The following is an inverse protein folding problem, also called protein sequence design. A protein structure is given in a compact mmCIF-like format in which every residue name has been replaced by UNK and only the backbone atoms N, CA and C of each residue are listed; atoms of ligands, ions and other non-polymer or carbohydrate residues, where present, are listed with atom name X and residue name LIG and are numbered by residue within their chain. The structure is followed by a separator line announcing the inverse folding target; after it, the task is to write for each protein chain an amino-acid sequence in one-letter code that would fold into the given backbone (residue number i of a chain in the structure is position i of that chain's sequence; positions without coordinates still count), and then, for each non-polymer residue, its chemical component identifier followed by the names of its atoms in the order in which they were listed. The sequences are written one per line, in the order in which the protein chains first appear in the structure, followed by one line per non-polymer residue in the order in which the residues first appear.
data_IF_419493523692
#
_entry.id   IF_419493523692
#
_cell.length_a   1.000
_cell.length_b   1.000
_cell.length_c   1.000
_cell.angle_alpha   90.00
_cell.angle_beta   90.00
_cell.angle_gamma   90.00
#
_symmetry.space_group_name_H-M   'P 1'
#
loop_
_entity.id
_entity.type
_entity.pdbx_description
1 polymer ?
#
# COMPACT_ATOMS: atom_id res chain seq x y z
N UNK A 1 -9.21 9.62 -21.57
CA UNK A 1 -9.62 8.08 -23.18
C UNK A 1 -7.94 7.46 -22.82
N UNK A 2 -7.03 8.13 -22.93
CA UNK A 2 -5.83 7.08 -23.14
C UNK A 2 -5.55 6.33 -21.62
N UNK A 3 -5.56 6.95 -20.23
CA UNK A 3 -5.48 6.04 -19.05
C UNK A 3 -5.45 4.53 -19.49
N UNK A 4 -6.81 3.93 -19.25
CA UNK A 4 -7.50 2.90 -19.15
C UNK A 4 -6.65 1.66 -20.34
N UNK A 5 -6.63 2.30 -22.29
CA UNK A 5 -5.84 1.61 -22.54
C UNK A 5 -4.19 1.58 -22.40
N UNK A 6 -3.64 2.55 -22.01
CA UNK A 6 -2.25 2.88 -21.77
C UNK A 6 -2.01 1.45 -20.46
N UNK A 7 -2.81 1.56 -19.34
CA UNK A 7 -2.58 1.01 -18.23
C UNK A 7 -2.55 -0.33 -18.38
N UNK A 8 -3.90 -1.29 -19.24
CA UNK A 8 -3.98 -2.39 -19.76
C UNK A 8 -2.57 -2.83 -20.44
N UNK A 9 -2.32 -2.05 -21.78
CA UNK A 9 -1.17 -2.34 -22.66
C UNK A 9 -0.10 -2.58 -21.54
N UNK A 10 0.44 -1.74 -21.21
CA UNK A 10 1.74 -2.08 -19.81
C UNK A 10 1.72 -3.21 -19.08
N UNK A 11 0.02 -3.42 -18.25
CA UNK A 11 0.11 -4.19 -17.46
C UNK A 11 0.38 -5.56 -17.82
N UNK A 12 0.06 -5.62 -19.41
CA UNK A 12 0.24 -6.86 -20.20
C UNK A 12 1.21 -7.29 -20.44
N UNK A 13 1.98 -6.49 -20.96
CA UNK A 13 3.40 -6.52 -21.11
C UNK A 13 4.72 -6.84 -19.94
N UNK A 14 3.93 -6.44 -18.65
CA UNK A 14 4.56 -6.36 -17.69
C UNK A 14 4.51 -8.02 -17.13
N UNK A 15 3.47 -8.29 -17.48
CA UNK A 15 2.75 -9.02 -16.74
C UNK A 15 3.61 -10.65 -16.25
N UNK A 16 3.87 -10.84 -15.30
CA UNK A 16 4.94 -12.35 -14.30
C UNK A 16 6.40 -11.75 -14.69
N UNK A 17 6.92 -10.60 -14.99
CA UNK A 17 8.32 -10.44 -15.11
C UNK A 17 8.94 -9.19 -13.95
N UNK A 18 7.79 -8.10 -13.68
CA UNK A 18 8.33 -7.23 -12.85
C UNK A 18 7.09 -6.73 -12.28
N UNK A 19 7.01 -6.22 -11.05
CA UNK A 19 6.34 -5.19 -10.03
C UNK A 19 6.01 -4.24 -11.18
N UNK A 20 4.73 -3.68 -11.44
CA UNK A 20 4.24 -2.61 -12.25
C UNK A 20 3.61 -1.65 -11.19
N UNK A 21 4.72 -0.74 -11.49
CA UNK A 21 3.83 0.45 -10.64
C UNK A 21 3.62 1.57 -11.65
N UNK A 22 2.51 2.50 -11.21
CA UNK A 22 1.91 3.37 -12.06
C UNK A 22 2.29 5.01 -11.86
N UNK A 23 3.28 5.47 -12.79
CA UNK A 23 3.33 7.18 -12.43
C UNK A 23 2.20 7.90 -12.48
N UNK A 24 1.80 8.58 -12.25
CA UNK A 24 0.68 9.59 -12.24
C UNK A 24 1.51 11.03 -12.34
N UNK A 25 1.45 11.77 -13.09
CA UNK A 25 1.78 13.31 -13.65
C UNK A 25 1.19 14.20 -12.92
N UNK A 26 1.05 14.55 -11.65
CA UNK A 26 0.45 15.70 -11.07
C UNK A 26 0.48 16.82 -11.38
N UNK A 27 1.56 17.03 -11.61
CA UNK A 27 1.95 18.78 -12.21
C UNK A 27 0.73 19.52 -13.59
N UNK A 28 0.19 17.82 -14.08
CA UNK A 28 -1.26 18.10 -14.94
C UNK A 28 -2.20 18.73 -14.42
N UNK A 29 -2.24 18.73 -12.91
CA UNK A 29 -3.41 19.55 -12.20
C UNK A 29 -3.39 21.12 -12.23
N UNK A 30 -1.96 21.64 -11.81
CA UNK A 30 -1.77 23.02 -12.21
C UNK A 30 -1.68 23.68 -13.29
N UNK A 31 -2.70 24.61 -13.38
CA UNK A 31 -2.92 25.05 -14.68
C UNK A 31 -2.11 26.29 -14.89
N UNK A 32 -1.16 26.58 -13.80
CA UNK A 32 -0.52 27.96 -13.32
C UNK A 32 1.24 27.59 -14.28
N UNK A 33 1.39 26.19 -14.01
CA UNK A 33 3.12 26.07 -14.39
C UNK A 33 3.40 26.03 -15.79
N UNK A 34 2.44 25.84 -16.89
CA UNK A 34 2.65 25.64 -18.13
C UNK A 34 1.79 26.30 -19.10
N UNK A 35 2.17 27.51 -19.89
CA UNK A 35 1.59 27.91 -21.06
C UNK A 35 2.06 27.53 -22.75
N UNK A 36 2.98 26.71 -22.25
CA UNK A 36 3.04 25.57 -23.72
C UNK A 36 1.84 25.11 -24.38
N UNK A 37 1.11 24.38 -23.10
CA UNK A 37 0.71 23.14 -23.53
C UNK A 37 -1.04 23.76 -23.57
N UNK A 38 -1.21 24.24 -24.33
CA UNK A 38 -2.49 25.31 -24.36
C UNK A 38 -3.70 24.05 -24.72
N UNK A 39 -3.78 22.58 -24.45
CA UNK A 39 -4.60 21.49 -25.13
C UNK A 39 -5.12 21.40 -23.35
N UNK A 40 -6.46 21.43 -23.70
CA UNK A 40 -7.79 21.04 -22.72
C UNK A 40 -7.62 19.89 -22.24
N UNK A 41 -7.12 18.93 -23.03
CA UNK A 41 -6.83 17.42 -22.72
C UNK A 41 -5.74 17.37 -22.14
N UNK A 42 -4.75 18.06 -22.32
CA UNK A 42 -3.22 17.80 -20.79
C UNK A 42 -4.23 18.17 -19.38
N UNK A 43 -4.60 19.31 -19.54
CA UNK A 43 -5.13 19.39 -17.94
C UNK A 43 -6.48 18.35 -17.08
N UNK A 44 -5.97 18.03 -15.98
CA UNK A 44 -6.72 17.11 -15.26
C UNK A 44 -7.58 17.86 -14.41
N UNK A 45 -8.57 17.21 -13.99
CA UNK A 45 -9.23 17.40 -12.70
C UNK A 45 -8.98 16.51 -11.68
N UNK A 46 -9.46 16.58 -10.18
CA UNK A 46 -9.31 15.73 -8.91
C UNK A 46 -9.67 14.62 -9.48
N UNK A 47 -11.17 14.52 -10.15
CA UNK A 47 -12.02 13.77 -10.24
C UNK A 47 -11.39 12.74 -11.27
N UNK A 48 -10.40 12.78 -12.30
CA UNK A 48 -9.83 12.44 -13.29
C UNK A 48 -9.12 11.29 -12.54
N UNK A 49 -7.72 12.37 -11.17
CA UNK A 49 -6.78 11.26 -10.48
C UNK A 49 -7.47 10.28 -9.65
N UNK A 50 -8.60 10.50 -9.29
CA UNK A 50 -9.44 9.30 -8.68
C UNK A 50 -9.93 8.72 -8.97
N UNK A 51 -10.29 8.35 -10.48
CA UNK A 51 -10.61 7.40 -11.82
C UNK A 51 -9.69 6.96 -12.05
N UNK A 52 -8.15 7.15 -12.24
CA UNK A 52 -7.00 6.75 -12.35
C UNK A 52 -6.81 5.90 -11.11
N UNK A 53 -6.85 6.32 -9.87
CA UNK A 53 -6.86 4.97 -9.10
C UNK A 53 -7.43 4.14 -8.96
N UNK A 54 -8.92 4.24 -9.22
CA UNK A 54 -10.12 3.58 -8.63
C UNK A 54 -9.03 2.07 -10.51
N UNK A 55 -9.21 2.61 -11.47
CA UNK A 55 -8.91 1.59 -12.44
C UNK A 55 -7.50 1.25 -12.11
N UNK A 56 -6.58 1.78 -11.54
CA UNK A 56 -5.34 1.33 -11.30
C UNK A 56 -5.36 -0.12 -10.17
N UNK A 57 -5.85 0.37 -9.43
CA UNK A 57 -6.00 -0.13 -7.56
C UNK A 57 -6.83 -1.45 -7.77
N UNK A 58 -7.58 -0.95 -8.99
CA UNK A 58 -8.90 -2.42 -9.69
C UNK A 58 -7.83 -3.51 -10.09
N UNK A 59 -6.54 -3.41 -10.54
CA UNK A 59 -5.89 -3.80 -11.57
C UNK A 59 -4.86 -4.73 -10.49
N UNK A 60 -5.00 -6.12 -9.90
CA UNK A 60 -4.20 -6.64 -9.07
C UNK A 60 -2.86 -7.20 -9.99
N UNK A 61 -2.35 -6.75 -10.64
CA UNK A 61 -1.19 -6.50 -11.38
C UNK A 61 -0.39 -5.46 -11.09
N UNK A 62 -1.21 -4.16 -10.54
CA UNK A 62 -0.02 -3.10 -10.18
C UNK A 62 -0.22 -3.23 -8.38
N UNK A 63 1.39 -2.78 -8.51
CA UNK A 63 1.99 -3.30 -7.39
C UNK A 63 2.16 -1.70 -6.54
N UNK A 64 1.83 -0.45 -6.67
CA UNK A 64 2.17 0.80 -6.14
C UNK A 64 1.94 1.74 -7.45
N UNK A 65 2.42 2.93 -6.73
CA UNK A 65 2.21 4.24 -7.46
C UNK A 65 2.98 5.30 -6.90
N UNK A 66 4.03 5.99 -8.01
CA UNK A 66 4.74 7.19 -7.84
C UNK A 66 4.02 8.55 -8.10
N UNK A 67 4.07 9.44 -7.84
CA UNK A 67 3.33 10.96 -7.94
C UNK A 67 4.70 11.46 -7.97
N UNK A 68 4.45 12.03 -9.54
CA UNK A 68 5.52 13.00 -10.10
C UNK A 68 4.91 14.38 -9.83
N UNK A 69 4.80 15.84 -9.54
CA UNK A 69 6.43 15.93 -8.48
C UNK A 69 5.80 16.29 -6.94
N UNK A 70 6.47 16.47 -6.36
CA UNK A 70 6.32 16.65 -4.53
C UNK A 70 6.19 18.05 -4.88
N UNK A 71 6.77 19.00 -5.66
CA UNK A 71 6.01 20.30 -5.46
C UNK A 71 4.31 20.85 -5.57
N UNK A 72 4.08 19.52 -6.52
CA UNK A 72 2.71 19.62 -6.71
C UNK A 72 1.67 19.37 -5.56
N UNK A 73 2.19 18.72 -4.82
CA UNK A 73 1.74 18.33 -3.46
C UNK A 73 1.89 18.91 -2.42
N UNK A 74 2.88 20.21 -2.28
CA UNK A 74 2.87 21.36 -1.45
C UNK A 74 1.89 22.80 -1.86
N UNK A 75 1.60 22.64 -3.73
CA UNK A 75 1.08 23.69 -4.15
C UNK A 75 0.00 23.17 -3.73
N UNK A 76 -1.10 21.92 -4.09
CA UNK A 76 -1.92 21.36 -4.27
C UNK A 76 -3.37 21.51 -4.56
N UNK A 77 -2.54 22.30 -6.54
CA UNK A 77 -3.67 22.50 -7.81
C UNK A 77 -5.07 21.55 -7.07
N UNK A 78 -6.38 22.15 -7.54
CA UNK A 78 -7.60 21.29 -7.90
C UNK A 78 -7.53 20.42 -6.37
N UNK A 79 -6.98 20.69 -5.26
CA UNK A 79 -7.36 19.88 -3.97
C UNK A 79 -6.80 18.35 -4.16
N UNK A 80 -5.73 17.87 -4.84
CA UNK A 80 -5.64 16.52 -5.28
C UNK A 80 -5.10 16.21 -3.89
N UNK A 81 -4.45 16.65 -2.56
CA UNK A 81 -4.17 16.25 -1.30
C UNK A 81 -5.37 15.54 -0.71
N UNK A 82 -6.37 15.98 -0.87
CA UNK A 82 -7.78 15.24 -0.77
C UNK A 82 -8.16 13.95 -1.48
N UNK A 83 -7.60 13.89 -2.10
CA UNK A 83 -8.01 12.71 -3.67
C UNK A 83 -7.05 11.73 -2.94
N UNK A 84 -5.65 12.39 -2.62
CA UNK A 84 -4.58 11.33 -2.42
C UNK A 84 -4.60 10.58 -1.00
N UNK A 85 -4.93 11.62 -0.10
CA UNK A 85 -5.07 11.15 1.53
C UNK A 85 -5.79 10.30 1.45
N UNK A 86 -7.27 10.11 0.56
CA UNK A 86 -8.49 9.00 0.77
C UNK A 86 -7.99 8.18 0.22
N UNK A 87 -7.22 8.03 -0.90
CA UNK A 87 -6.92 6.82 -1.66
C UNK A 87 -5.63 5.92 -0.77
N UNK A 88 -4.81 6.52 -0.05
CA UNK A 88 -4.01 5.99 0.82
C UNK A 88 -3.97 6.26 2.09
N UNK A 89 -5.43 6.41 2.71
CA UNK A 89 -6.08 6.67 4.06
C UNK A 89 -5.62 5.29 5.13
N UNK A 90 -5.36 3.78 4.28
CA UNK A 90 -5.26 2.87 5.06
C UNK A 90 -3.76 2.27 5.05
N UNK A 91 -3.16 1.93 5.77
CA UNK A 91 -1.66 1.04 5.58
C UNK A 91 -1.49 -0.05 4.80
N UNK A 92 -0.65 -0.13 3.84
CA UNK A 92 -0.51 -1.25 3.21
C UNK A 92 1.08 -1.62 3.19
N UNK A 93 1.35 -2.48 2.71
CA UNK A 93 2.50 -3.19 3.00
C UNK A 93 3.28 -2.57 1.37
N UNK A 94 4.50 -2.96 1.31
CA UNK A 94 5.53 -2.73 0.24
C UNK A 94 5.55 -4.35 -0.49
N UNK A 95 5.21 -4.39 -1.50
CA UNK A 95 5.82 -5.58 -1.72
C UNK A 95 6.89 -5.85 -2.34
N UNK A 96 6.89 -7.37 -2.26
CA UNK A 96 8.31 -7.95 -2.31
C UNK A 96 9.06 -7.43 -3.83
N UNK A 97 10.01 -6.81 -3.28
CA UNK A 97 10.87 -6.08 -4.58
C UNK A 97 11.51 -6.85 -5.26
N UNK A 98 12.37 -8.44 -4.35
CA UNK A 98 13.63 -8.97 -5.12
C UNK A 98 12.94 -9.26 -6.69
N UNK A 99 13.77 -9.71 -7.45
CA UNK A 99 13.98 -10.74 -8.71
C UNK A 99 13.84 -12.15 -8.21
N UNK A 100 14.65 -12.48 -7.39
CA UNK A 100 15.20 -13.36 -6.41
C UNK A 100 13.74 -14.24 -5.77
N UNK A 101 13.75 -15.64 -5.86
CA UNK A 101 13.25 -16.38 -5.43
C UNK A 101 12.55 -15.79 -3.64
N UNK A 102 11.45 -15.66 -3.53
CA UNK A 102 11.05 -15.31 -2.50
C UNK A 102 11.74 -16.28 -0.64
N UNK A 103 12.61 -15.83 0.14
CA UNK A 103 12.45 -16.68 0.89
C UNK A 103 12.16 -15.57 2.38
N UNK A 104 10.82 -16.39 2.72
CA UNK A 104 9.91 -16.07 4.06
C UNK A 104 11.16 -15.29 5.35
N UNK A 105 10.99 -14.98 6.07
CA UNK A 105 11.46 -15.04 7.39
C UNK A 105 10.51 -15.41 8.29
N UNK A 106 10.89 -16.21 9.95
CA UNK A 106 10.65 -16.65 10.09
C UNK A 106 8.98 -16.07 11.13
N UNK A 107 8.27 -16.91 11.43
CA UNK A 107 6.65 -16.58 11.62
C UNK A 107 7.30 -16.36 13.28
N UNK A 108 6.37 -14.85 13.48
CA UNK A 108 6.66 -14.56 14.87
C UNK A 108 5.96 -15.78 15.84
N UNK A 109 6.54 -15.90 16.70
CA UNK A 109 6.16 -16.87 18.09
C UNK A 109 5.66 -16.24 19.40
N UNK A 110 5.06 -16.64 19.91
CA UNK A 110 4.78 -16.83 21.47
C UNK A 110 3.58 -15.36 21.24
N UNK A 111 2.88 -15.36 20.55
CA UNK A 111 1.72 -13.99 20.32
C UNK A 111 0.97 -14.18 21.05
N UNK A 112 1.24 -12.68 22.42
CA UNK A 112 -0.19 -12.66 23.53
C UNK A 112 -1.06 -11.41 23.40
N UNK A 113 -1.82 -11.40 24.15
CA UNK A 113 -2.71 -10.61 24.84
C UNK A 113 -2.15 -10.39 25.99
N UNK A 114 -1.77 -9.28 26.19
CA UNK A 114 -2.03 -8.93 27.82
C UNK A 114 -2.75 -7.41 28.32
N UNK A 115 -3.97 -7.28 28.64
CA UNK A 115 -4.62 -5.84 28.91
C UNK A 115 -4.71 -5.68 27.61
N UNK A 116 -4.30 -4.40 26.81
CA UNK A 116 -4.85 -4.20 24.88
C UNK A 116 -3.03 -4.55 24.57
N UNK A 117 -2.43 -4.66 25.34
CA UNK A 117 -0.85 -4.71 25.03
C UNK A 117 -0.62 -6.49 23.81
N UNK A 118 -0.90 -6.36 22.65
CA UNK A 118 -0.41 -7.66 21.97
C UNK A 118 1.26 -7.58 21.51
N UNK A 119 1.85 -8.78 21.91
CA UNK A 119 3.12 -8.53 22.23
C UNK A 119 3.57 -10.45 21.40
N UNK A 120 5.14 -10.23 20.91
CA UNK A 120 5.38 -11.35 20.11
C UNK A 120 7.03 -11.43 20.58
N UNK A 121 8.30 -12.66 20.34
CA UNK A 121 9.14 -12.64 20.21
C UNK A 121 9.33 -11.84 18.51
N UNK A 122 10.92 -11.07 18.92
CA UNK A 122 11.39 -10.36 17.87
C UNK A 122 11.97 -11.45 16.70
N UNK A 123 11.71 -11.10 15.45
CA UNK A 123 12.30 -11.37 13.92
C UNK A 123 13.70 -10.52 13.92
N UNK A 124 14.68 -11.45 13.95
CA UNK A 124 15.80 -10.51 13.06
C UNK A 124 15.86 -10.09 11.91
N UNK A 125 16.11 -8.70 11.62
CA UNK A 125 16.15 -7.92 10.06
C UNK A 125 14.64 -7.56 9.87
N UNK A 126 13.22 -8.04 10.71
CA UNK A 126 12.02 -7.57 10.22
C UNK A 126 11.97 -6.53 10.82
N UNK A 127 10.52 -5.64 10.38
CA UNK A 127 9.63 -5.15 10.93
C UNK A 127 8.11 -5.85 10.79
N UNK A 128 7.51 -5.67 11.36
CA UNK A 128 5.87 -6.29 11.62
C UNK A 128 4.53 -5.65 11.24
N UNK A 129 3.83 -6.50 10.38
CA UNK A 129 2.83 -6.31 9.95
C UNK A 129 1.28 -6.99 11.42
N UNK A 130 0.46 -5.95 11.79
CA UNK A 130 -0.96 -6.51 12.81
C UNK A 130 -1.66 -6.36 12.00
N UNK A 131 -2.56 -7.49 11.95
CA UNK A 131 -3.94 -8.14 11.50
C UNK A 131 -4.78 -7.85 12.23
N UNK A 132 -6.20 -7.65 12.17
CA UNK A 132 -7.34 -8.09 12.48
C UNK A 132 -8.25 -9.11 11.82
N UNK A 133 -8.36 -10.70 12.60
CA UNK A 133 -8.72 -11.26 11.66
C UNK A 133 -10.55 -11.22 11.51
N UNK A 134 -10.82 -11.18 10.62
CA UNK A 134 -12.63 -11.21 10.50
C UNK A 134 -13.37 -12.09 10.05
N UNK A 135 -12.89 -13.26 10.92
CA UNK A 135 -13.94 -14.64 11.18
C UNK A 135 -13.71 -15.69 10.33
N UNK A 136 -13.44 -15.29 8.37
CA UNK A 136 -12.86 -16.36 7.63
C UNK A 136 -11.32 -16.15 7.41
N UNK A 137 -10.45 -17.19 7.57
CA UNK A 137 -9.53 -17.58 7.51
C UNK A 137 -8.60 -16.99 5.94
N UNK A 138 -9.41 -16.06 5.44
CA UNK A 138 -9.48 -15.52 4.14
C UNK A 138 -8.74 -13.84 4.17
N UNK A 139 -9.64 -13.28 5.13
CA UNK A 139 -10.27 -11.97 5.30
C UNK A 139 -9.35 -11.74 6.54
N UNK A 140 -8.66 -10.40 6.24
CA UNK A 140 -7.90 -9.77 7.51
C UNK A 140 -7.83 -8.34 7.34
N UNK A 141 -7.78 -7.53 7.51
CA UNK A 141 -7.54 -6.03 7.76
C UNK A 141 -6.22 -5.69 8.62
N UNK A 142 -5.21 -4.94 7.61
CA UNK A 142 -4.28 -4.58 8.52
C UNK A 142 -4.44 -3.00 8.70
N UNK A 143 -4.25 -3.47 10.56
CA UNK A 143 -4.33 -3.00 11.25
C UNK A 143 -2.89 -1.36 11.42
N UNK A 144 -1.79 -2.14 11.51
CA UNK A 144 -0.66 -0.95 11.14
C UNK A 144 0.63 -2.13 10.97
N UNK A 145 1.41 -1.25 10.95
CA UNK A 145 3.39 -1.70 10.52
C UNK A 145 4.08 -1.00 11.38
N UNK A 146 4.30 -1.82 12.07
CA UNK A 146 5.36 -1.36 13.33
C UNK A 146 6.78 -1.75 13.01
N UNK A 147 7.47 -1.56 14.28
CA UNK A 147 8.99 -1.54 14.00
C UNK A 147 9.63 -2.64 15.63
N UNK A 148 8.32 -2.50 16.33
CA UNK A 148 8.75 -3.18 17.44
C UNK A 148 8.03 -4.39 17.63
N UNK A 149 8.33 -5.03 18.52
CA UNK A 149 7.59 -6.11 18.60
C UNK A 149 5.85 -6.02 20.02
N UNK A 150 5.51 -5.37 19.78
CA UNK A 150 4.19 -4.82 20.23
C UNK A 150 3.04 -3.66 19.78
N UNK A 151 2.35 -4.35 19.73
CA UNK A 151 1.30 -3.20 19.55
C UNK A 151 -0.17 -2.64 20.33
N UNK A 152 -0.71 -1.82 20.60
CA UNK A 152 -1.85 -1.19 21.91
C UNK A 152 -2.97 -1.66 20.68
N UNK A 153 -3.71 -2.25 20.75
CA UNK A 153 -5.20 -2.61 20.62
C UNK A 153 -6.04 -1.89 20.84
N UNK A 154 -6.39 -1.52 20.03
CA UNK A 154 -8.40 0.08 20.27
C UNK A 154 -9.35 -0.98 20.87
N UNK A 155 -9.62 -2.03 20.11
CA UNK A 155 -10.73 -2.99 19.31
C UNK A 155 -10.60 -4.35 20.23
N UNK A 156 -11.98 -4.66 20.71
CA UNK A 156 -11.91 -6.28 21.03
C UNK A 156 -11.85 -7.25 19.69
N UNK A 157 -11.53 -7.96 19.29
CA UNK A 157 -11.22 -9.21 18.19
C UNK A 157 -10.32 -10.18 18.11
N UNK A 158 -10.06 -10.45 16.99
CA UNK A 158 -8.85 -12.05 17.01
C UNK A 158 -8.43 -11.08 15.65
N UNK A 159 -6.58 -11.37 16.67
CA UNK A 159 -5.60 -10.56 15.46
C UNK A 159 -4.39 -11.72 15.58
N UNK A 160 -3.31 -11.67 14.26
CA UNK A 160 -2.54 -12.05 14.20
C UNK A 160 -1.38 -11.11 13.64
N UNK A 161 -0.02 -11.55 13.89
CA UNK A 161 1.32 -11.06 13.07
C UNK A 161 2.06 -11.06 12.19
N UNK A 162 2.18 -11.07 11.19
CA UNK A 162 3.71 -11.40 10.19
C UNK A 162 4.73 -10.44 10.57
N UNK A 163 6.07 -10.97 10.37
CA UNK A 163 7.57 -10.51 9.98
C UNK A 163 7.43 -10.37 8.68
N UNK A 164 8.39 -9.48 8.28
CA UNK A 164 8.43 -8.37 6.68
C UNK A 164 9.50 -8.12 7.16
N UNK A 165 10.85 -8.52 6.47
CA UNK A 165 11.80 -8.76 6.03
C UNK A 165 12.50 -7.05 5.68
N UNK A 166 13.60 -6.36 5.76
CA UNK A 166 13.69 -5.07 5.36
C UNK A 166 14.11 -4.69 4.60
N UNK A 167 14.69 -5.51 4.02
CA UNK A 167 15.53 -5.58 3.01
C UNK A 167 14.93 -5.89 1.42
N UNK A 168 13.80 -6.56 1.30
CA UNK A 168 13.26 -6.89 0.38
C UNK A 168 11.73 -7.25 0.42
N UNK A 169 11.24 -6.83 1.48
CA UNK A 169 9.11 -7.03 1.94
C UNK A 169 9.33 -8.68 1.58
N UNK A 170 9.65 -9.34 1.89
CA UNK A 170 9.08 -10.79 2.22
C UNK A 170 8.48 -10.75 3.10
N UNK A 171 7.59 -11.41 3.08
CA UNK A 171 6.58 -11.49 4.69
C UNK A 171 6.55 -13.16 4.71
N UNK A 172 6.31 -13.44 6.09
CA UNK A 172 6.02 -14.47 6.89
C UNK A 172 5.27 -15.26 6.85
N UNK A 173 4.56 -16.44 7.25
CA UNK A 173 3.53 -16.76 6.92
C UNK A 173 2.83 -16.01 8.83
N UNK A 174 1.47 -16.35 8.89
CA UNK A 174 0.65 -15.78 9.84
C UNK A 174 0.70 -16.40 10.92
N UNK A 175 1.05 -15.78 12.09
CA UNK A 175 1.42 -16.10 13.65
C UNK A 175 -0.39 -17.27 14.23
N UNK A 176 0.33 -17.71 15.33
CA UNK A 176 -1.37 -18.15 16.16
C UNK A 176 -1.89 -16.82 16.41
N UNK A 177 -3.49 -17.03 15.96
CA UNK A 177 -4.25 -15.95 16.00
C UNK A 177 -4.48 -16.01 17.64
N UNK A 178 -4.63 -14.92 18.15
CA UNK A 178 -4.79 -14.70 19.50
C UNK A 178 -6.28 -13.69 20.03
N UNK A 179 -7.10 -13.88 20.65
CA UNK A 179 -8.09 -12.87 21.40
C UNK A 179 -8.01 -11.82 22.09
N UNK A 180 -8.48 -10.60 22.13
CA UNK A 180 -8.67 -9.92 22.74
C UNK A 180 -10.24 -9.68 23.67
N UNK A 181 -10.78 -10.01 24.42
CA UNK A 181 -11.92 -9.87 24.54
C UNK A 181 -12.37 -8.23 25.27
#
# INVERSE_FOLDING_TARGET
RWFPARLTQFVTECAGKNKFMVGYGIYRFDKSQNSQWNDDDFYQSNVDLQRQFTLAYGNKKVAGSSLYRAQNLLDNPENINKVIAKQFEKPALLPYLSLLPEVKPTTPKNVTVAGTALKWDAVADCYYAVYQHNGDKKEATLLAIVQTNSYELTTNGKFFVTAVKKNDNAESEVSAIVEKK
#
